data_IF_288120558129
#
_entry.id   IF_288120558129
#
_cell.length_a   1.000
_cell.length_b   1.000
_cell.length_c   1.000
_cell.angle_alpha   90.00
_cell.angle_beta   90.00
_cell.angle_gamma   90.00
#
_symmetry.space_group_name_H-M   'P 1'
#
loop_
_entity.id
_entity.type
_entity.pdbx_description
1 polymer ?
#
# COMPACT_ATOMS: atom_id res chain seq x y z
N UNK A 1 -37.49 15.36 -12.56
CA UNK A 1 -36.49 14.84 -12.26
C UNK A 1 -34.97 14.97 -12.89
N UNK A 2 -34.19 16.38 -12.17
CA UNK A 2 -33.51 16.40 -12.88
C UNK A 2 -32.67 17.56 -12.66
N UNK A 3 -32.28 18.25 -11.05
CA UNK A 3 -31.09 18.83 -10.75
C UNK A 3 -30.31 17.76 -9.92
N UNK A 4 -30.98 17.27 -8.93
CA UNK A 4 -29.96 16.51 -8.45
C UNK A 4 -29.25 14.98 -8.91
N UNK A 5 -29.41 14.38 -9.78
CA UNK A 5 -28.92 13.36 -10.62
C UNK A 5 -27.88 14.30 -11.25
N UNK A 6 -27.88 15.11 -11.94
CA UNK A 6 -26.86 16.01 -12.34
C UNK A 6 -25.38 16.05 -11.84
N UNK A 7 -25.58 16.51 -10.30
CA UNK A 7 -24.66 16.88 -9.19
C UNK A 7 -24.33 15.50 -8.79
N UNK A 8 -24.51 14.29 -8.47
CA UNK A 8 -24.49 13.43 -8.17
C UNK A 8 -23.42 12.86 -9.26
N UNK A 9 -23.92 12.64 -10.37
CA UNK A 9 -22.99 12.11 -11.36
C UNK A 9 -21.85 12.98 -12.02
N UNK A 10 -21.97 14.20 -11.45
CA UNK A 10 -20.50 15.29 -11.85
C UNK A 10 -19.30 14.69 -10.70
N UNK A 11 -19.99 14.70 -9.23
CA UNK A 11 -19.51 14.19 -8.18
C UNK A 11 -18.78 13.31 -8.58
N UNK A 12 -19.76 11.88 -8.79
CA UNK A 12 -19.33 10.50 -8.98
C UNK A 12 -18.33 10.31 -10.47
N UNK A 13 -18.59 11.28 -11.28
CA UNK A 13 -18.02 10.77 -12.76
C UNK A 13 -16.17 11.91 -11.88
N UNK A 14 -15.98 12.40 -10.94
CA UNK A 14 -14.77 12.58 -10.60
C UNK A 14 -14.08 13.91 -11.04
N UNK A 15 -14.59 14.27 -12.38
CA UNK A 15 -14.18 15.34 -12.99
C UNK A 15 -13.69 16.78 -12.41
N UNK A 16 -14.48 17.08 -11.33
CA UNK A 16 -14.24 18.48 -10.71
C UNK A 16 -13.60 17.91 -9.16
N UNK A 17 -14.23 16.72 -8.80
CA UNK A 17 -13.82 16.56 -7.49
C UNK A 17 -12.48 15.99 -7.07
N UNK A 18 -11.83 15.59 -7.69
CA UNK A 18 -10.49 14.87 -7.52
C UNK A 18 -9.31 16.42 -7.46
N UNK A 19 -9.53 17.49 -8.42
CA UNK A 19 -8.53 18.77 -8.48
C UNK A 19 -9.30 19.56 -7.37
N UNK A 20 -10.62 19.86 -6.37
CA UNK A 20 -11.20 19.88 -5.68
C UNK A 20 -10.66 19.77 -4.28
N UNK A 21 -10.33 18.13 -4.34
CA UNK A 21 -9.76 17.60 -3.08
C UNK A 21 -8.40 17.68 -2.98
N UNK A 22 -7.85 17.54 -3.82
CA UNK A 22 -6.40 17.51 -4.01
C UNK A 22 -6.07 19.33 -3.80
N UNK A 23 -6.90 20.55 -4.25
CA UNK A 23 -6.53 21.75 -3.55
C UNK A 23 -6.80 21.70 -1.51
N UNK A 24 -7.61 21.04 -1.65
CA UNK A 24 -7.99 21.03 -0.10
C UNK A 24 -6.66 19.96 0.78
N UNK A 25 -6.46 19.27 0.09
CA UNK A 25 -5.29 18.39 0.47
C UNK A 25 -3.85 19.34 1.02
N UNK A 26 -3.96 20.10 -0.44
CA UNK A 26 -2.46 20.82 -0.45
C UNK A 26 -2.68 21.72 0.73
N UNK A 27 -3.50 22.69 1.08
CA UNK A 27 -4.11 23.88 1.76
C UNK A 27 -3.88 22.95 3.35
N UNK A 28 -4.44 22.23 3.94
CA UNK A 28 -4.76 21.25 5.34
C UNK A 28 -3.27 20.74 5.14
N UNK A 29 -2.02 19.91 4.46
CA UNK A 29 -0.88 19.64 4.48
C UNK A 29 -0.04 21.46 4.79
N UNK A 30 -0.41 22.16 3.27
CA UNK A 30 0.87 22.93 3.67
C UNK A 30 0.56 23.98 5.14
N UNK A 31 -0.75 24.24 6.02
CA UNK A 31 -0.68 24.47 7.35
C UNK A 31 0.19 23.48 8.32
N UNK A 32 0.20 22.44 7.99
CA UNK A 32 0.77 21.50 9.18
C UNK A 32 2.10 20.90 8.76
N UNK A 33 2.67 21.25 7.32
CA UNK A 33 3.96 21.12 7.36
C UNK A 33 4.92 22.09 7.89
N UNK A 34 6.44 21.84 8.83
CA UNK A 34 6.63 22.73 9.54
C UNK A 34 8.23 21.97 9.41
N UNK A 35 8.55 20.23 9.44
CA UNK A 35 9.58 20.09 9.29
C UNK A 35 9.50 18.90 8.26
N UNK A 36 10.94 18.38 7.58
CA UNK A 36 11.09 17.16 6.82
C UNK A 36 10.47 16.22 6.80
N UNK A 37 10.33 15.43 7.83
CA UNK A 37 9.22 14.64 8.77
C UNK A 37 7.64 14.37 8.07
N UNK A 38 6.96 15.49 8.11
CA UNK A 38 5.76 15.77 7.70
C UNK A 38 5.08 15.87 5.90
N UNK A 39 6.80 16.40 5.42
CA UNK A 39 6.93 16.15 3.97
C UNK A 39 7.16 14.39 3.28
N UNK A 40 7.80 14.27 4.01
CA UNK A 40 7.98 12.83 3.66
C UNK A 40 6.65 11.94 3.52
N UNK A 41 6.20 11.63 4.93
CA UNK A 41 4.59 12.07 5.37
C UNK A 41 3.84 12.10 4.10
N UNK A 42 3.90 13.47 3.27
CA UNK A 42 3.08 13.60 2.64
C UNK A 42 3.14 13.02 1.02
N UNK A 43 4.84 13.30 0.64
CA UNK A 43 4.64 12.56 -0.39
C UNK A 43 4.47 10.91 -0.52
N UNK A 44 4.40 10.25 0.79
CA UNK A 44 4.07 8.35 1.29
C UNK A 44 2.48 8.68 0.76
N UNK A 45 1.74 9.51 1.02
CA UNK A 45 0.68 9.67 1.30
C UNK A 45 0.13 9.72 -0.33
N UNK A 46 0.87 10.35 -0.75
CA UNK A 46 0.76 11.00 -2.29
C UNK A 46 0.89 9.41 -3.23
N UNK A 47 1.88 9.06 -2.83
CA UNK A 47 2.34 8.09 -4.15
C UNK A 47 1.29 6.66 -3.44
N UNK A 48 0.87 6.65 -2.47
CA UNK A 48 -0.69 6.17 -2.32
C UNK A 48 -1.66 6.38 -3.07
N UNK A 49 -1.51 7.61 -2.99
CA UNK A 49 -3.03 7.72 -4.05
C UNK A 49 -2.90 7.73 -5.40
N UNK A 50 -1.43 8.45 -5.77
CA UNK A 50 -1.42 7.79 -7.32
C UNK A 50 -1.08 6.28 -7.74
N UNK A 51 -0.63 5.20 -6.90
CA UNK A 51 -0.97 4.10 -6.83
C UNK A 51 -2.22 3.37 -6.89
N UNK A 52 -3.31 3.52 -5.83
CA UNK A 52 -4.68 3.62 -6.28
C UNK A 52 -5.14 4.10 -7.59
N UNK A 53 -4.73 5.33 -8.53
CA UNK A 53 -5.22 5.44 -9.56
C UNK A 53 -4.59 4.78 -10.47
N UNK A 54 -3.34 4.35 -10.51
CA UNK A 54 -2.69 3.10 -11.34
C UNK A 54 -3.21 1.87 -11.64
N UNK A 55 -3.41 1.09 -10.34
CA UNK A 55 -4.04 -0.22 -9.99
C UNK A 55 -5.66 0.08 -10.93
N UNK A 56 -6.15 0.60 -10.27
CA UNK A 56 -7.70 0.93 -11.28
C UNK A 56 -7.76 1.24 -12.60
N UNK A 57 -7.06 2.16 -13.18
CA UNK A 57 -6.99 2.21 -14.57
C UNK A 57 -6.20 1.11 -15.18
N UNK A 58 -5.25 0.35 -14.96
CA UNK A 58 -4.41 -1.39 -15.23
C UNK A 58 -5.42 -1.92 -15.11
N UNK A 59 -6.26 -2.11 -14.24
CA UNK A 59 -7.14 -3.51 -14.46
C UNK A 59 -8.76 -2.78 -13.86
N UNK A 60 -8.93 -1.69 -14.55
CA UNK A 60 -9.91 -1.30 -15.06
C UNK A 60 -11.04 -1.80 -13.40
N UNK A 61 -10.94 -2.02 -11.80
CA UNK A 61 -11.47 -2.78 -10.62
C UNK A 61 -12.70 -2.11 -10.59
N UNK A 62 -12.77 -0.94 -10.90
CA UNK A 62 -14.17 0.18 -10.97
C UNK A 62 -14.79 0.45 -12.04
N UNK A 63 -15.41 0.12 -12.24
CA UNK A 63 -16.28 -0.17 -13.70
C UNK A 63 -17.06 1.16 -14.42
N UNK A 64 -17.16 2.44 -13.22
CA UNK A 64 -17.36 3.42 -13.52
C UNK A 64 -16.02 4.22 -13.69
N UNK A 65 -15.51 5.26 -14.41
CA UNK A 65 -14.69 5.85 -14.90
C UNK A 65 -14.66 6.93 -13.44
N UNK A 66 -14.61 6.72 -11.71
CA UNK A 66 -14.81 7.56 -10.65
C UNK A 66 -13.47 7.73 -10.15
N UNK A 67 -12.87 8.81 -9.82
CA UNK A 67 -12.11 9.24 -8.80
C UNK A 67 -12.43 9.09 -7.50
N UNK A 68 -13.36 9.18 -6.98
CA UNK A 68 -13.75 8.75 -5.72
C UNK A 68 -13.12 8.09 -4.78
N UNK A 69 -12.85 7.20 -5.22
CA UNK A 69 -12.14 6.24 -4.35
C UNK A 69 -10.42 6.91 -3.58
N UNK A 70 -9.82 7.32 -4.55
CA UNK A 70 -8.81 8.21 -4.73
C UNK A 70 -9.06 9.86 -3.55
N UNK A 71 -10.04 10.58 -3.77
CA UNK A 71 -10.78 11.54 -3.71
C UNK A 71 -10.92 11.69 -2.41
N UNK A 72 -11.92 10.19 -1.82
CA UNK A 72 -12.04 9.83 -0.33
C UNK A 72 -10.91 9.71 0.74
N UNK A 73 -9.92 8.74 0.11
CA UNK A 73 -8.39 8.14 0.65
C UNK A 73 -8.05 9.67 1.10
N UNK A 74 -7.62 10.42 -0.02
CA UNK A 74 -6.95 11.99 -0.11
C UNK A 74 -7.43 12.90 1.33
N UNK A 75 -8.60 12.80 1.24
CA UNK A 75 -9.43 13.74 2.13
C UNK A 75 -9.57 13.45 3.32
N UNK A 76 -9.73 12.28 4.00
CA UNK A 76 -9.65 11.83 5.36
C UNK A 76 -8.52 11.60 5.67
N UNK A 77 -7.45 11.22 4.99
CA UNK A 77 -5.91 11.25 5.41
C UNK A 77 -5.83 13.06 5.85
N UNK A 78 -6.01 13.72 4.86
CA UNK A 78 -5.57 15.20 5.20
C UNK A 78 -6.09 15.59 6.40
N UNK A 79 -7.48 15.41 6.62
CA UNK A 79 -8.24 15.82 7.92
C UNK A 79 -7.97 14.99 9.30
N UNK A 80 -7.07 14.14 8.85
CA UNK A 80 -6.71 13.32 10.23
C UNK A 80 -5.38 13.87 10.63
N UNK A 81 -5.05 15.27 11.26
CA UNK A 81 -3.69 15.43 11.35
C UNK A 81 -2.93 14.91 11.97
N UNK A 82 -3.41 14.24 13.11
CA UNK A 82 -2.35 12.97 13.91
C UNK A 82 -1.73 12.29 13.28
N UNK A 83 -1.93 11.97 11.86
CA UNK A 83 -1.35 11.21 10.94
C UNK A 83 -0.09 12.17 9.90
N UNK A 84 -0.22 13.05 10.28
CA UNK A 84 0.79 13.80 9.38
C UNK A 84 1.90 13.88 9.85
N UNK A 85 2.55 13.99 11.26
CA UNK A 85 3.63 13.29 11.80
C UNK A 85 4.20 12.03 10.99
N UNK A 86 5.59 11.69 10.26
CA UNK A 86 6.00 11.08 10.01
C UNK A 86 6.51 9.83 11.02
N UNK A 87 5.41 8.64 10.82
CA UNK A 87 5.59 7.37 11.26
C UNK A 87 6.57 6.40 10.04
N UNK A 88 7.43 5.27 10.59
CA UNK A 88 7.82 4.11 9.77
C UNK A 88 6.49 3.77 9.11
N UNK A 89 5.45 3.22 9.77
CA UNK A 89 4.29 2.72 9.37
C UNK A 89 3.66 3.58 8.36
N UNK A 90 4.20 4.92 7.97
CA UNK A 90 3.37 5.43 6.68
C UNK A 90 4.09 4.98 5.36
N UNK A 91 5.05 4.27 5.20
CA UNK A 91 5.80 3.17 4.01
C UNK A 91 4.46 2.59 4.06
N UNK A 92 4.07 1.95 5.19
CA UNK A 92 3.10 0.38 4.70
C UNK A 92 2.31 0.70 3.82
N UNK A 93 1.16 1.55 3.72
CA UNK A 93 0.03 1.64 2.63
C UNK A 93 0.98 1.41 1.00
N UNK A 94 2.07 2.42 0.44
CA UNK A 94 2.43 2.61 -0.50
C UNK A 94 2.77 1.15 -0.64
N UNK A 95 3.63 0.74 0.04
CA UNK A 95 4.49 -0.82 -0.03
C UNK A 95 3.28 -2.03 0.09
N UNK A 96 2.34 -1.72 0.08
CA UNK A 96 0.92 -2.81 0.15
C UNK A 96 0.09 -2.50 -0.87
N UNK A 97 0.04 -1.48 -1.52
CA UNK A 97 -0.34 -1.24 -3.08
C UNK A 97 0.23 -1.48 -3.79
N UNK A 98 1.61 -1.48 -3.84
CA UNK A 98 2.64 -1.59 -5.27
C UNK A 98 2.27 -3.90 -4.48
N UNK A 99 2.53 -4.12 -3.86
CA UNK A 99 2.22 -5.78 -3.20
C UNK A 99 0.79 -5.69 -4.01
N UNK A 100 -0.22 -5.04 -4.40
CA UNK A 100 -1.54 -5.82 -4.75
C UNK A 100 -1.37 -5.46 -6.45
N UNK A 101 -0.49 -4.37 -6.77
CA UNK A 101 -0.32 -4.14 -8.01
C UNK A 101 0.38 -5.35 -8.66
N UNK A 102 1.19 -5.89 -8.26
CA UNK A 102 2.22 -6.70 -8.61
C UNK A 102 1.20 -7.89 -8.50
N UNK A 103 0.34 -8.42 -7.54
CA UNK A 103 -0.51 -9.28 -6.93
C UNK A 103 -1.14 -9.62 -8.52
N UNK A 104 -2.35 -8.29 -8.88
CA UNK A 104 -3.07 -8.59 -10.12
C UNK A 104 -2.48 -8.57 -11.00
N UNK A 105 -0.91 -8.01 -11.08
CA UNK A 105 -0.14 -8.18 -13.04
C UNK A 105 -0.13 -9.81 -12.72
N UNK A 106 0.09 -10.71 -12.07
CA UNK A 106 0.11 -11.83 -11.95
C UNK A 106 -0.87 -12.82 -12.63
N UNK A 107 -2.35 -11.97 -12.56
CA UNK A 107 -2.92 -12.68 -13.64
C UNK A 107 -2.88 -13.44 -14.96
N UNK A 108 -2.93 -14.56 -15.17
CA UNK A 108 -2.69 -15.22 -16.71
C UNK A 108 -1.45 -14.62 -17.49
N UNK A 109 -0.19 -14.25 -16.57
CA UNK A 109 0.88 -13.47 -16.93
C UNK A 109 1.90 -14.57 -17.10
N UNK A 110 2.60 -14.95 -18.30
CA UNK A 110 4.01 -15.86 -18.45
C UNK A 110 4.65 -15.04 -17.72
N UNK A 111 4.77 -14.31 -16.39
CA UNK A 111 5.90 -13.76 -15.74
C UNK A 111 5.48 -13.89 -14.42
N UNK A 112 4.69 -14.80 -14.02
CA UNK A 112 3.62 -14.67 -12.78
C UNK A 112 4.55 -14.89 -11.30
N UNK A 113 5.80 -15.46 -11.98
CA UNK A 113 6.89 -15.99 -10.64
C UNK A 113 7.39 -14.69 -10.37
N UNK A 114 8.09 -13.87 -11.68
CA UNK A 114 8.72 -12.21 -10.84
C UNK A 114 7.42 -11.33 -10.44
N UNK A 115 6.41 -11.53 -10.84
CA UNK A 115 5.35 -10.35 -10.37
C UNK A 115 4.91 -10.84 -8.58
N UNK A 116 4.91 -12.23 -8.87
CA UNK A 116 4.06 -12.90 -7.73
C UNK A 116 5.72 -12.11 -6.69
N UNK A 117 6.83 -12.71 -7.07
CA UNK A 117 8.00 -12.24 -5.94
C UNK A 117 8.25 -10.99 -5.51
N UNK A 118 8.42 -10.01 -6.55
CA UNK A 118 8.16 -8.55 -6.11
C UNK A 118 6.67 -8.48 -5.06
N UNK A 119 5.38 -9.21 -5.52
CA UNK A 119 4.50 -8.90 -4.14
C UNK A 119 4.31 -9.02 -2.74
N UNK A 120 5.10 -10.53 -2.49
CA UNK A 120 5.74 -10.83 -1.51
C UNK A 120 7.00 -10.13 -1.02
N UNK A 121 7.64 -9.20 -1.63
CA UNK A 121 8.38 -9.05 -1.49
C UNK A 121 8.45 -7.88 -0.62
N UNK A 122 7.72 -6.89 -1.38
CA UNK A 122 6.93 -5.77 -0.85
C UNK A 122 5.86 -5.92 0.63
N UNK A 123 5.12 -7.04 0.64
CA UNK A 123 4.74 -7.48 1.74
C UNK A 123 5.91 -7.60 2.92
N UNK A 124 6.91 -8.51 2.63
CA UNK A 124 8.00 -8.62 3.44
C UNK A 124 8.60 -7.23 3.80
N UNK A 125 8.80 -6.23 2.95
CA UNK A 125 9.17 -5.14 3.51
C UNK A 125 8.23 -4.00 4.46
N UNK A 126 7.12 -4.15 3.98
CA UNK A 126 5.90 -3.47 4.79
C UNK A 126 6.11 -4.03 6.17
N UNK A 127 6.34 -5.57 5.99
CA UNK A 127 6.25 -5.88 7.81
C UNK A 127 6.72 -5.86 8.33
N UNK A 128 8.73 -5.11 8.25
CA UNK A 128 9.21 -4.75 8.80
C UNK A 128 9.39 -3.41 9.71
N UNK A 129 8.10 -2.71 9.19
CA UNK A 129 7.75 -1.57 9.69
C UNK A 129 6.16 -1.43 10.38
N UNK A 130 5.44 -2.46 10.10
CA UNK A 130 4.35 -3.07 10.51
C UNK A 130 4.01 -4.38 10.52
N UNK A 131 4.50 -5.00 11.70
CA UNK A 131 4.47 -6.95 11.45
C UNK A 131 3.40 -7.33 11.40
N UNK A 132 2.31 -7.06 11.63
CA UNK A 132 1.03 -7.04 10.96
C UNK A 132 0.63 -7.80 9.83
N UNK A 133 1.57 -6.83 9.01
CA UNK A 133 1.04 -6.92 7.69
C UNK A 133 1.34 -8.17 7.12
N UNK A 134 1.95 -9.41 7.98
CA UNK A 134 2.34 -10.66 7.31
C UNK A 134 1.25 -11.56 7.13
N UNK A 135 -0.02 -11.33 7.98
CA UNK A 135 -1.08 -11.75 7.89
C UNK A 135 -1.64 -12.15 6.74
N UNK A 136 -1.54 -10.88 5.96
CA UNK A 136 -1.61 -10.80 4.28
C UNK A 136 -1.18 -11.64 3.21
N UNK A 137 -0.38 -12.55 4.24
CA UNK A 137 0.44 -13.41 3.19
C UNK A 137 -0.24 -14.53 2.50
N UNK A 138 -1.05 -15.16 3.82
CA UNK A 138 -1.91 -16.20 3.38
C UNK A 138 -2.56 -15.89 1.80
N UNK A 139 -3.44 -14.54 2.83
CA UNK A 139 -4.96 -14.32 1.46
C UNK A 139 -4.20 -13.80 0.60
N UNK A 140 -2.88 -13.69 -0.03
CA UNK A 140 -2.18 -13.64 -1.24
C UNK A 140 -2.09 -14.79 -1.82
N UNK A 141 -1.59 -16.04 -1.21
CA UNK A 141 -1.93 -17.52 -1.55
C UNK A 141 -3.17 -17.90 -2.35
N UNK A 142 -3.82 -17.77 -1.25
CA UNK A 142 -5.78 -17.85 -1.55
C UNK A 142 -5.71 -16.80 -3.16
N UNK A 143 -5.46 -15.69 -3.16
CA UNK A 143 -5.60 -15.01 -4.37
C UNK A 143 -4.89 -15.28 -6.05
N UNK A 144 -3.61 -16.49 -5.40
CA UNK A 144 -3.18 -16.87 -6.43
C UNK A 144 -3.57 -17.67 -7.06
N UNK A 145 -4.37 -18.60 -6.10
CA UNK A 145 -5.33 -20.03 -7.00
C UNK A 145 -6.37 -18.99 -7.45
N UNK A 146 -7.12 -18.29 -7.24
CA UNK A 146 -8.30 -17.10 -7.99
C UNK A 146 -7.32 -16.99 -9.34
N UNK A 147 -6.60 -16.40 -9.55
CA UNK A 147 -5.67 -16.22 -10.30
C UNK A 147 -5.69 -17.00 -11.25
N UNK A 148 -5.41 -17.97 -10.90
CA UNK A 148 -4.33 -19.28 -11.65
C UNK A 148 -3.13 -18.88 -11.88
N UNK A 149 -2.32 -18.56 -10.82
CA UNK A 149 -0.92 -17.87 -10.99
C UNK A 149 -0.43 -18.98 -10.20
N UNK A 150 -1.49 -19.74 -9.27
CA UNK A 150 -0.55 -20.21 -8.54
C UNK A 150 0.52 -21.80 -9.04
N UNK A 151 1.38 -22.28 -8.65
CA UNK A 151 2.44 -23.26 -9.24
C UNK A 151 3.21 -23.53 -8.16
N UNK A 152 4.01 -24.50 -8.18
CA UNK A 152 5.46 -24.76 -7.23
C UNK A 152 6.24 -23.60 -7.51
N UNK A 153 6.52 -23.19 -9.08
CA UNK A 153 7.39 -22.13 -9.14
C UNK A 153 6.96 -20.61 -8.26
N UNK A 154 5.68 -20.26 -8.69
CA UNK A 154 5.11 -19.01 -8.08
C UNK A 154 4.51 -19.07 -6.66
N UNK A 155 4.99 -20.30 -6.18
CA UNK A 155 4.37 -20.59 -4.17
C UNK A 155 5.76 -20.24 -3.86
N UNK A 156 7.35 -20.60 -4.02
CA UNK A 156 8.34 -20.73 -3.63
C UNK A 156 8.86 -19.18 -4.12
N UNK A 157 8.65 -18.81 -5.45
CA UNK A 157 9.13 -17.26 -5.61
C UNK A 157 8.55 -16.38 -4.33
N UNK A 158 7.25 -16.94 -4.20
CA UNK A 158 6.67 -15.73 -2.94
C UNK A 158 7.23 -16.33 -1.86
N UNK A 159 7.69 -17.82 -1.61
CA UNK A 159 8.43 -17.42 0.22
C UNK A 159 9.60 -16.89 -0.13
N UNK A 160 10.71 -16.74 -0.86
CA UNK A 160 11.41 -16.16 -1.01
C UNK A 160 11.77 -14.45 -1.25
N UNK A 161 10.62 -14.22 -1.50
CA UNK A 161 10.18 -12.67 -2.09
C UNK A 161 10.08 -12.57 -0.46
N UNK A 162 9.06 -13.36 0.47
CA UNK A 162 8.97 -12.52 1.86
C UNK A 162 10.10 -12.57 2.93
N UNK A 163 10.88 -13.89 2.21
CA UNK A 163 12.18 -13.77 3.52
C UNK A 163 13.09 -12.80 3.42
N UNK A 164 13.11 -12.19 1.90
CA UNK A 164 14.23 -11.67 1.37
C UNK A 164 14.59 -10.54 2.03
N UNK A 165 13.40 -9.50 2.62
CA UNK A 165 13.81 -8.43 3.30
C UNK A 165 13.97 -8.79 4.87
N UNK A 166 13.66 -10.07 4.87
CA UNK A 166 14.17 -10.76 6.57
C UNK A 166 15.86 -10.84 6.70
N UNK A 167 15.86 -11.39 5.84
CA UNK A 167 17.54 -11.91 5.69
C UNK A 167 18.27 -10.08 5.52
N UNK A 168 18.14 -9.75 4.83
CA UNK A 168 18.99 -8.06 4.98
C UNK A 168 19.08 -7.59 6.08
N UNK A 169 17.48 -7.84 7.14
CA UNK A 169 17.08 -7.25 8.55
C UNK A 169 18.34 -7.93 9.39
N UNK A 170 18.37 -9.23 8.57
CA UNK A 170 19.26 -10.08 10.10
C UNK A 170 20.61 -9.81 9.62
N UNK A 171 21.34 -9.83 8.36
CA UNK A 171 22.80 -9.38 8.22
C UNK A 171 22.90 -7.85 8.62
N UNK A 172 22.05 -7.07 8.41
CA UNK A 172 22.27 -5.88 9.03
C UNK A 172 22.79 -6.09 10.91
N UNK A 173 21.42 -6.45 11.54
CA UNK A 173 21.58 -6.74 13.15
C UNK A 173 23.01 -7.79 12.94
N UNK A 174 23.25 -8.69 12.48
CA UNK A 174 24.14 -9.19 12.52
C UNK A 174 25.48 -8.47 12.44
N UNK A 175 25.65 -7.86 11.62
CA UNK A 175 27.17 -7.03 11.62
C UNK A 175 26.82 -5.50 12.62
N UNK A 176 26.30 -5.06 13.12
CA UNK A 176 25.79 -4.05 14.35
C UNK A 176 25.94 -4.74 15.55
N UNK A 177 25.74 -5.96 15.77
CA UNK A 177 25.81 -6.58 16.88
C UNK A 177 24.36 -6.87 17.88
N UNK A 178 24.10 -6.02 16.96
CA UNK A 178 22.06 -5.80 17.67
C UNK A 178 21.00 -6.94 16.88
N UNK A 179 21.32 -8.03 17.49
CA UNK A 179 20.63 -9.35 17.20
C UNK A 179 18.79 -9.27 17.67
N UNK A 180 18.82 -8.18 18.77
CA UNK A 180 17.74 -8.09 19.02
C UNK A 180 16.80 -6.94 17.78
N UNK A 181 17.46 -6.62 16.85
CA UNK A 181 16.30 -5.69 16.22
C UNK A 181 15.92 -6.90 15.12
N UNK A 182 16.53 -7.65 14.76
CA UNK A 182 15.72 -9.07 14.19
C UNK A 182 14.65 -9.77 14.80
N UNK A 183 14.11 -9.47 16.11
CA UNK A 183 13.47 -10.38 16.87
C UNK A 183 12.24 -9.61 17.15
N UNK A 184 12.71 -8.28 17.02
CA UNK A 184 11.78 -7.58 17.67
C UNK A 184 10.77 -7.36 16.63
N UNK A 185 10.18 -7.15 15.19
CA UNK A 185 9.26 -7.42 15.03
C UNK A 185 8.87 -8.86 14.86
N UNK A 186 8.94 -9.86 15.10
CA UNK A 186 8.53 -11.09 15.62
C UNK A 186 8.10 -11.44 16.37
N UNK A 187 8.52 -10.70 17.90
CA UNK A 187 8.08 -10.66 19.04
C UNK A 187 6.39 -9.86 18.82
N UNK A 188 6.46 -8.94 18.22
CA UNK A 188 5.60 -8.06 17.88
C UNK A 188 4.16 -8.42 17.42
N UNK A 189 4.73 -9.51 16.82
CA UNK A 189 3.41 -10.41 16.03
C UNK A 189 2.80 -11.09 16.83
N UNK A 190 3.32 -11.63 17.87
CA UNK A 190 2.83 -12.84 18.69
C UNK A 190 2.60 -11.76 20.44
N UNK A 191 2.90 -10.43 20.45
CA UNK A 191 2.43 -9.73 21.44
C UNK A 191 0.93 -8.97 20.80
N UNK A 192 -0.34 -9.63 20.73
CA UNK A 192 -1.21 -9.05 20.68
C UNK A 192 -1.16 -7.91 22.23
N UNK A 193 -1.29 -6.40 21.79
CA UNK A 193 -1.51 -5.48 23.12
C UNK A 193 -2.73 -5.29 22.56
N UNK A 194 -3.70 -5.32 23.36
CA UNK A 194 -5.41 -5.05 23.60
C UNK A 194 -5.15 -3.73 23.56
#
# INVERSE_FOLDING_TARGET
MTGYNKLQTEIATGRLTLPVVILICLFLWGVSIHSWNELISFISCALTGYMMIEINTAFTLIRTRTMLHVSLFGFIISACMFLHPFHISNLVPPAFIIALFQLFRSYESGQASGNIFHSFFFIGLGSLAFPQLLYFAPLFYISMISFRSLSAKTFFAGLVGLIVPYWFLFGYAFYNGKIELFYSPLQSLIQFQP
#
